data_IF_133253247386
#
_entry.id   IF_133253247386
#
_cell.length_a   1.000
_cell.length_b   1.000
_cell.length_c   1.000
_cell.angle_alpha   90.00
_cell.angle_beta   90.00
_cell.angle_gamma   90.00
#
_symmetry.space_group_name_H-M   'P 1'
#
loop_
_entity.id
_entity.type
_entity.pdbx_description
1 polymer ?
#
# COMPACT_ATOMS: atom_id res chain seq x y z
N UNK A 1 6.86 -12.91 -26.39
CA UNK A 1 7.63 -12.47 -25.38
C UNK A 1 6.50 -12.40 -24.38
N UNK A 2 6.47 -13.11 -23.12
CA UNK A 2 4.95 -13.20 -22.35
C UNK A 2 5.25 -11.90 -21.65
N UNK A 3 4.15 -10.92 -21.35
CA UNK A 3 4.03 -9.88 -21.01
C UNK A 3 4.45 -9.94 -19.42
N UNK A 4 5.42 -9.13 -19.09
CA UNK A 4 5.81 -9.04 -17.58
C UNK A 4 4.45 -9.34 -16.76
N UNK A 5 4.58 -9.65 -15.80
CA UNK A 5 3.67 -9.62 -14.34
C UNK A 5 3.12 -8.13 -14.24
N UNK A 6 1.80 -7.77 -13.68
CA UNK A 6 1.30 -6.68 -13.46
C UNK A 6 2.07 -6.24 -12.33
N UNK A 7 2.25 -6.96 -11.25
CA UNK A 7 2.75 -6.04 -10.23
C UNK A 7 4.34 -6.12 -10.28
N UNK A 8 5.24 -6.80 -11.14
CA UNK A 8 6.22 -6.89 -11.22
C UNK A 8 7.05 -5.44 -11.68
N UNK A 9 5.62 -5.48 -12.88
CA UNK A 9 5.72 -3.41 -13.67
C UNK A 9 5.63 -3.29 -13.19
N UNK A 10 4.61 -3.32 -11.83
CA UNK A 10 4.25 -1.44 -11.25
C UNK A 10 5.40 -1.56 -10.37
N UNK A 11 6.02 -2.56 -9.69
CA UNK A 11 7.19 -2.28 -8.71
C UNK A 11 8.60 -1.47 -9.84
N UNK A 12 8.52 -2.15 -10.85
CA UNK A 12 9.59 -1.81 -11.65
C UNK A 12 9.41 0.09 -12.19
N UNK A 13 8.02 0.01 -12.53
CA UNK A 13 7.59 1.91 -12.83
C UNK A 13 7.87 2.50 -11.89
N UNK A 14 7.61 2.20 -10.13
CA UNK A 14 8.06 2.60 -8.91
C UNK A 14 9.88 2.69 -8.46
N UNK A 15 10.41 1.72 -8.86
CA UNK A 15 11.70 1.95 -8.72
C UNK A 15 12.18 2.89 -9.36
N UNK A 16 11.65 3.27 -11.04
CA UNK A 16 12.35 4.61 -12.06
C UNK A 16 11.75 5.55 -11.73
N UNK A 17 10.49 5.67 -11.00
CA UNK A 17 10.14 7.10 -10.91
C UNK A 17 11.10 7.52 -9.53
N UNK A 18 10.79 6.29 -8.44
CA UNK A 18 11.65 7.25 -7.35
C UNK A 18 13.12 7.77 -7.39
N UNK A 19 13.66 7.07 -8.28
CA UNK A 19 15.31 7.06 -8.93
C UNK A 19 15.30 8.38 -9.00
N UNK A 20 14.39 8.81 -10.15
CA UNK A 20 14.05 10.34 -11.17
C UNK A 20 13.50 11.19 -9.92
N UNK A 21 12.85 11.45 -9.14
CA UNK A 21 13.17 12.22 -7.85
C UNK A 21 13.56 12.14 -6.70
N UNK A 22 15.38 11.57 -6.96
CA UNK A 22 16.25 11.19 -6.21
C UNK A 22 16.49 10.89 -4.77
N UNK A 23 15.35 9.54 -5.19
CA UNK A 23 15.62 8.68 -3.83
C UNK A 23 15.73 7.17 -4.61
N UNK A 24 17.24 7.08 -4.11
CA UNK A 24 17.54 5.25 -4.62
C UNK A 24 17.36 4.28 -3.00
N UNK A 25 16.14 3.75 -3.31
CA UNK A 25 15.69 2.63 -2.35
C UNK A 25 16.62 1.16 -2.20
N UNK A 26 17.61 1.42 -3.04
CA UNK A 26 18.37 0.23 -3.17
C UNK A 26 19.57 -0.33 -2.39
N UNK A 27 19.87 0.92 -1.99
CA UNK A 27 21.20 1.35 -1.30
C UNK A 27 21.01 2.12 -0.13
N UNK A 28 19.76 2.00 0.99
CA UNK A 28 19.56 2.44 2.35
C UNK A 28 20.42 2.60 3.16
N UNK A 29 21.13 3.50 3.88
CA UNK A 29 21.50 3.24 5.43
C UNK A 29 20.37 3.07 6.40
N UNK A 30 20.68 2.46 7.81
CA UNK A 30 19.57 2.38 8.41
C UNK A 30 18.59 3.68 8.86
N UNK A 31 19.27 4.73 8.71
CA UNK A 31 18.85 6.07 9.06
C UNK A 31 18.19 6.49 7.89
N UNK A 32 18.52 6.39 6.40
CA UNK A 32 17.65 6.83 5.38
C UNK A 32 16.58 6.04 5.24
N UNK A 33 16.50 4.27 5.69
CA UNK A 33 15.45 3.42 5.65
C UNK A 33 14.49 3.89 6.73
N UNK A 34 14.64 4.70 7.63
CA UNK A 34 14.05 5.20 8.93
C UNK A 34 13.16 6.36 8.26
N UNK A 35 14.01 6.87 7.51
CA UNK A 35 13.33 8.78 7.18
C UNK A 35 12.49 8.05 6.04
N UNK A 36 12.71 7.48 5.33
CA UNK A 36 11.90 6.73 4.03
C UNK A 36 10.67 6.69 4.32
N UNK A 37 10.73 5.23 5.43
CA UNK A 37 9.64 4.69 5.53
C UNK A 37 8.89 5.79 6.57
N UNK A 38 9.19 6.30 7.27
CA UNK A 38 8.40 7.65 7.72
C UNK A 38 7.98 8.69 7.06
N UNK A 39 8.83 9.31 5.74
CA UNK A 39 8.05 9.93 4.67
C UNK A 39 7.22 9.17 3.82
N UNK A 40 7.14 8.14 3.38
CA UNK A 40 5.71 7.24 2.73
C UNK A 40 4.81 6.89 3.21
N UNK A 41 5.23 6.56 4.74
CA UNK A 41 4.13 6.59 5.36
C UNK A 41 2.88 8.38 5.93
N UNK A 42 3.48 8.88 6.18
CA UNK A 42 3.20 10.43 5.81
C UNK A 42 2.43 10.29 4.88
N UNK A 43 3.16 10.52 3.38
CA UNK A 43 2.36 10.70 2.38
C UNK A 43 1.16 10.18 2.18
N UNK A 44 1.08 8.20 2.63
CA UNK A 44 -0.24 8.07 2.65
C UNK A 44 -1.31 8.72 3.44
N UNK A 45 -1.29 8.55 4.77
CA UNK A 45 -1.98 9.62 5.31
C UNK A 45 -2.59 11.10 5.12
N UNK A 46 -1.28 11.92 4.17
CA UNK A 46 -2.47 13.09 3.26
C UNK A 46 -3.43 12.75 2.38
N UNK A 47 -2.65 11.28 1.44
CA UNK A 47 -3.66 10.79 0.39
C UNK A 47 -5.00 9.84 1.05
N UNK A 48 -5.00 9.08 1.90
CA UNK A 48 -6.11 9.02 2.43
C UNK A 48 -7.15 10.25 3.12
N UNK A 49 -6.38 11.55 3.67
CA UNK A 49 -7.50 12.17 3.80
C UNK A 49 -7.98 13.06 2.65
N UNK A 50 -7.22 12.83 1.80
CA UNK A 50 -7.92 13.16 -0.16
C UNK A 50 -8.87 12.46 -0.31
N UNK A 51 -8.83 10.92 0.09
CA UNK A 51 -9.75 10.25 -0.27
C UNK A 51 -10.89 10.72 0.31
N UNK A 52 -10.57 10.58 2.16
CA UNK A 52 -12.06 11.05 2.69
C UNK A 52 -13.10 12.26 1.87
N UNK A 53 -12.17 13.61 1.52
CA UNK A 53 -12.43 14.44 1.11
C UNK A 53 -13.11 14.24 -0.11
N UNK A 54 -13.26 13.22 -1.23
CA UNK A 54 -13.73 12.46 -1.89
C UNK A 54 -15.14 12.19 -1.31
N UNK A 55 -16.05 12.05 -0.24
CA UNK A 55 -17.00 11.70 0.09
C UNK A 55 -17.37 12.39 0.81
N UNK A 56 -18.48 12.60 1.35
CA UNK A 56 -19.77 13.32 1.66
C UNK A 56 -19.31 12.97 3.46
N UNK A 57 -18.19 13.47 4.04
CA UNK A 57 -17.62 12.93 5.65
C UNK A 57 -18.78 14.05 6.39
N UNK A 58 -19.20 15.22 5.71
CA UNK A 58 -19.45 16.67 6.71
C UNK A 58 -20.68 16.28 6.61
N UNK A 59 -21.30 15.49 7.65
CA UNK A 59 -22.68 15.08 8.18
C UNK A 59 -23.67 16.30 8.41
N UNK A 60 -22.64 17.54 8.63
CA UNK A 60 -23.46 18.55 8.75
C UNK A 60 -23.72 19.66 7.94
N UNK A 61 -23.28 19.28 6.50
CA UNK A 61 -23.22 19.66 5.00
C UNK A 61 -23.78 19.30 4.22
N UNK A 62 -25.41 19.51 4.09
CA UNK A 62 -25.93 19.13 2.69
C UNK A 62 -25.60 18.87 1.35
N UNK A 63 -24.66 19.32 1.08
CA UNK A 63 -24.28 19.92 -0.60
C UNK A 63 -23.49 18.88 -1.31
N UNK A 64 -22.62 18.46 -0.66
CA UNK A 64 -21.51 17.33 -0.54
C UNK A 64 -21.93 15.83 -1.40
N UNK A 65 -20.99 16.33 -2.37
CA UNK A 65 -21.47 14.63 -3.48
C UNK A 65 -20.43 13.66 -3.36
N UNK A 66 -20.59 12.64 -3.41
CA UNK A 66 -19.16 11.76 -3.97
C UNK A 66 -18.78 12.11 -5.63
N UNK A 67 -17.22 12.36 -5.57
CA UNK A 67 -16.16 12.31 -6.14
C UNK A 67 -15.80 10.67 -6.61
N UNK A 68 -16.45 10.42 -7.50
CA UNK A 68 -15.72 8.97 -7.32
C UNK A 68 -14.47 9.29 -8.42
N UNK A 69 -14.47 10.19 -9.02
CA UNK A 69 -13.03 10.01 -10.07
C UNK A 69 -11.90 10.28 -9.10
N UNK A 70 -12.32 11.67 -8.24
CA UNK A 70 -10.83 11.61 -7.40
C UNK A 70 -10.88 10.69 -6.27
N UNK A 71 -11.40 10.08 -6.31
CA UNK A 71 -11.75 8.75 -5.15
C UNK A 71 -10.95 7.74 -5.46
N UNK A 72 -10.57 7.21 -7.30
CA UNK A 72 -10.34 6.50 -8.07
C UNK A 72 -8.58 6.86 -7.98
N UNK A 73 -8.54 8.09 -7.82
CA UNK A 73 -7.62 8.70 -8.05
C UNK A 73 -6.09 8.50 -7.02
N UNK A 74 -6.67 8.88 -5.38
CA UNK A 74 -6.27 9.21 -4.55
C UNK A 74 -6.15 7.03 -4.39
N UNK A 75 -6.56 6.42 -4.03
CA UNK A 75 -6.49 4.94 -4.31
C UNK A 75 -5.32 4.53 -5.07
N UNK A 76 -4.97 5.14 -6.62
CA UNK A 76 -3.79 4.74 -7.25
C UNK A 76 -2.58 5.83 -6.32
N UNK A 77 -3.01 6.51 -6.00
CA UNK A 77 -1.61 7.65 -5.34
C UNK A 77 -1.32 7.23 -3.55
N UNK A 78 -1.79 6.43 -3.10
CA UNK A 78 -1.77 5.35 -2.02
C UNK A 78 -1.14 4.24 -2.16
N UNK A 79 -1.66 3.63 -3.64
CA UNK A 79 -0.81 2.34 -3.78
C UNK A 79 0.85 2.79 -4.78
N UNK A 80 0.86 4.27 -5.02
CA UNK A 80 2.63 4.37 -4.96
C UNK A 80 3.61 4.02 -3.92
N UNK A 81 2.49 5.16 -2.63
CA UNK A 81 3.41 5.02 -1.62
C UNK A 81 3.44 4.06 -0.70
N UNK A 82 2.34 2.71 -1.14
CA UNK A 82 2.43 1.38 -0.65
C UNK A 82 3.93 0.43 -1.13
N UNK A 83 3.64 0.57 -2.37
CA UNK A 83 4.81 -0.25 -3.40
C UNK A 83 6.27 0.57 -2.96
N UNK A 84 6.56 2.16 -2.32
CA UNK A 84 7.48 2.69 -2.50
C UNK A 84 7.73 2.44 -1.05
N UNK A 85 7.13 1.93 0.43
CA UNK A 85 6.98 1.87 1.45
C UNK A 85 7.83 -0.03 1.67
N UNK A 86 6.96 -0.37 0.54
CA UNK A 86 7.48 -1.92 0.44
C UNK A 86 8.66 -2.05 -0.18
N UNK A 87 9.62 -1.37 -1.43
CA UNK A 87 10.77 -1.18 -1.78
C UNK A 87 11.51 -0.29 -0.24
N UNK A 88 11.25 0.24 0.27
CA UNK A 88 11.91 0.83 1.50
C UNK A 88 12.47 -0.09 2.36
N UNK A 89 11.08 -1.25 2.83
CA UNK A 89 11.70 -2.04 3.43
C UNK A 89 12.45 -3.26 2.80
N UNK A 90 13.00 -3.50 1.48
CA UNK A 90 13.54 -4.44 0.64
C UNK A 90 12.34 -5.33 0.27
N UNK A 91 11.04 -5.50 0.22
CA UNK A 91 10.09 -6.13 -0.43
C UNK A 91 10.28 -6.47 -2.06
N UNK A 92 10.03 -7.64 -2.47
CA UNK A 92 9.83 -7.28 -4.17
C UNK A 92 8.80 -7.60 -4.33
N UNK A 93 7.92 -7.24 -5.40
CA UNK A 93 6.70 -7.76 -6.19
C UNK A 93 6.44 -8.92 -5.86
N UNK A 94 7.21 -10.35 -5.36
CA UNK A 94 6.79 -11.50 -4.99
C UNK A 94 6.78 -11.56 -3.30
N UNK A 95 7.69 -10.78 -2.91
CA UNK A 95 7.38 -11.01 -1.14
C UNK A 95 5.86 -10.45 -0.81
N UNK A 96 5.71 -9.44 -1.40
CA UNK A 96 4.28 -8.98 -1.10
C UNK A 96 3.31 -9.77 -1.59
N UNK A 97 3.05 -10.34 -2.91
CA UNK A 97 1.85 -11.70 -3.12
C UNK A 97 2.00 -12.81 -2.31
N UNK A 98 3.41 -13.34 -1.95
CA UNK A 98 3.34 -14.29 -0.77
C UNK A 98 2.56 -14.12 0.49
N UNK A 99 3.04 -12.58 0.84
CA UNK A 99 2.40 -12.45 2.60
C UNK A 99 0.98 -12.24 1.77
N UNK A 100 0.54 -11.64 0.98
CA UNK A 100 -0.95 -11.61 0.68
C UNK A 100 -1.81 -12.75 0.50
N UNK A 101 -0.83 -13.88 -0.23
CA UNK A 101 -1.52 -15.21 -0.17
C UNK A 101 -1.40 -15.83 1.19
N UNK A 102 -0.83 -15.88 1.70
CA UNK A 102 -0.49 -16.73 3.75
C UNK A 102 -1.36 -15.64 4.32
N UNK A 103 -1.47 -14.10 4.05
CA UNK A 103 -2.49 -13.70 4.78
C UNK A 103 -4.14 -13.93 4.22
N UNK A 104 -4.19 -14.41 3.32
CA UNK A 104 -5.63 -14.45 2.63
C UNK A 104 -6.46 -16.08 2.97
N UNK A 105 -5.62 -16.66 3.22
CA UNK A 105 -5.80 -18.23 3.34
C UNK A 105 -6.10 -18.16 4.82
N UNK A 106 -5.05 -17.51 5.53
CA UNK A 106 -5.39 -17.33 7.41
C UNK A 106 -7.01 -16.87 7.56
N UNK A 107 -7.13 -15.57 6.51
CA UNK A 107 -8.44 -14.81 6.75
C UNK A 107 -9.57 -15.78 6.72
N UNK A 108 -9.36 -16.37 5.59
CA UNK A 108 -10.41 -17.50 5.19
C UNK A 108 -10.74 -19.20 6.01
N UNK A 109 -9.65 -19.18 6.63
CA UNK A 109 -9.70 -20.20 7.74
C UNK A 109 -10.70 -19.67 8.99
N UNK A 110 -10.33 -18.41 9.30
CA UNK A 110 -10.94 -17.80 10.20
C UNK A 110 -12.36 -17.56 9.72
N UNK A 111 -12.60 -17.17 8.85
CA UNK A 111 -14.32 -16.98 8.25
C UNK A 111 -14.85 -18.49 8.50
N UNK A 112 -14.38 -19.15 8.09
CA UNK A 112 -15.17 -20.71 8.05
C UNK A 112 -15.21 -21.64 9.57
N UNK A 113 -14.02 -21.10 10.67
CA UNK A 113 -14.10 -21.25 12.01
C UNK A 113 -15.01 -20.23 12.81
N UNK A 114 -15.81 -19.16 12.14
CA UNK A 114 -16.51 -18.13 12.60
C UNK A 114 -15.79 -17.05 14.12
N UNK A 115 -14.75 -16.80 12.99
CA UNK A 115 -13.86 -16.11 14.34
C UNK A 115 -13.47 -16.76 16.10
N UNK A 116 -13.97 -17.66 16.12
CA UNK A 116 -14.19 -18.11 17.17
C UNK A 116 -12.68 -18.46 17.95
N UNK A 117 -11.55 -18.12 17.94
CA UNK A 117 -10.26 -18.45 18.31
C UNK A 117 -8.83 -17.68 17.84
N UNK A 118 -8.58 -16.87 18.34
CA UNK A 118 -7.66 -15.99 17.19
C UNK A 118 -6.30 -16.78 17.87
N UNK A 119 -5.64 -17.09 16.99
CA UNK A 119 -4.05 -17.83 16.98
C UNK A 119 -3.28 -16.66 16.81
N UNK A 120 -2.30 -16.49 17.85
CA UNK A 120 -1.11 -15.00 17.74
C UNK A 120 -0.16 -15.86 16.74
N UNK A 121 -0.04 -17.15 16.20
CA UNK A 121 0.90 -17.70 15.77
C UNK A 121 1.26 -17.16 14.42
N UNK A 122 -0.15 -17.46 13.90
CA UNK A 122 -0.81 -17.10 11.98
C UNK A 122 -0.25 -15.87 11.78
N UNK A 123 -0.29 -14.80 12.41
CA UNK A 123 0.08 -13.27 12.37
C UNK A 123 1.80 -13.42 11.62
N UNK A 124 2.73 -13.75 12.08
CA UNK A 124 4.00 -14.29 12.27
C UNK A 124 4.78 -14.73 10.74
N UNK A 125 5.13 -13.99 9.64
CA UNK A 125 4.95 -13.45 8.55
C UNK A 125 6.55 -13.93 8.29
#
# INVERSE_FOLDING_TARGET
MANPDKLDEIFRMQDILNKKIGVDLANLTPEDKTKWALNYTRAMSQELAELIDSFPWKWWAKYQKIDEQNARVEVVDLFHFLVSLAQTLGMTAEDIYQGYVKKNEVNHKRQDSGYAVKDHADSRH
#
